data_IF_810185556820
#
_entry.id   IF_810185556820
#
_cell.length_a   1.000
_cell.length_b   1.000
_cell.length_c   1.000
_cell.angle_alpha   90.00
_cell.angle_beta   90.00
_cell.angle_gamma   90.00
#
_symmetry.space_group_name_H-M   'P 1'
#
loop_
_entity.id
_entity.type
_entity.pdbx_description
1 polymer ?
#
# COMPACT_ATOMS: atom_id res chain seq x y z
N UNK A 1 -20.39 -14.03 -17.61
CA UNK A 1 -19.98 -15.05 -18.82
C UNK A 1 -18.65 -14.72 -19.37
N UNK A 2 -18.06 -15.33 -19.44
CA UNK A 2 -16.69 -15.59 -19.86
C UNK A 2 -16.91 -16.64 -21.59
N UNK A 3 -16.98 -15.41 -21.96
CA UNK A 3 -17.08 -16.24 -23.84
C UNK A 3 -15.78 -17.11 -23.94
N UNK A 4 -15.33 -18.09 -24.35
CA UNK A 4 -14.43 -18.85 -24.99
C UNK A 4 -13.81 -18.34 -26.31
N UNK A 5 -12.68 -18.08 -26.22
CA UNK A 5 -11.67 -17.93 -27.73
C UNK A 5 -12.04 -19.02 -28.48
N UNK A 6 -12.11 -18.70 -29.88
CA UNK A 6 -12.21 -19.66 -30.60
C UNK A 6 -10.79 -20.68 -30.78
N UNK A 7 -11.56 -21.53 -31.06
CA UNK A 7 -10.42 -23.14 -30.48
C UNK A 7 -9.10 -22.87 -31.47
N UNK A 8 -9.01 -22.18 -32.51
CA UNK A 8 -7.15 -21.70 -33.11
C UNK A 8 -6.71 -21.34 -31.89
N UNK A 9 -7.00 -19.65 -31.16
CA UNK A 9 -6.02 -19.44 -30.38
C UNK A 9 -5.83 -19.81 -29.13
N UNK A 10 -6.95 -20.56 -28.61
CA UNK A 10 -6.74 -21.46 -27.59
C UNK A 10 -5.79 -22.27 -28.01
N UNK A 11 -5.08 -23.09 -28.80
CA UNK A 11 -4.19 -24.29 -29.04
C UNK A 11 -2.72 -23.07 -29.35
N UNK A 12 -3.05 -21.94 -29.47
CA UNK A 12 -1.77 -21.22 -30.06
C UNK A 12 -1.90 -20.63 -28.27
N UNK A 13 -2.89 -19.77 -27.71
CA UNK A 13 -2.18 -19.18 -26.30
C UNK A 13 -1.71 -20.77 -25.84
N UNK A 14 -2.32 -22.19 -25.85
CA UNK A 14 -1.75 -22.72 -25.02
C UNK A 14 0.12 -23.12 -25.44
N UNK A 15 0.12 -23.54 -26.97
CA UNK A 15 1.39 -23.82 -27.16
C UNK A 15 2.69 -22.58 -26.79
N UNK A 16 1.76 -20.93 -26.63
CA UNK A 16 2.77 -20.32 -26.39
C UNK A 16 2.93 -20.46 -24.77
N UNK A 17 2.08 -20.00 -24.08
CA UNK A 17 2.34 -20.48 -22.68
C UNK A 17 2.95 -21.95 -22.18
N UNK A 18 3.17 -23.07 -23.07
CA UNK A 18 3.58 -24.12 -22.84
C UNK A 18 5.18 -24.28 -22.88
N UNK A 19 5.49 -23.37 -24.25
CA UNK A 19 6.76 -22.40 -24.78
C UNK A 19 7.32 -22.01 -23.54
N UNK A 20 6.97 -21.02 -23.13
CA UNK A 20 7.23 -19.93 -22.31
C UNK A 20 7.68 -20.81 -20.82
N UNK A 21 6.64 -21.64 -20.35
CA UNK A 21 7.12 -22.63 -18.49
C UNK A 21 8.28 -23.90 -18.66
N UNK A 22 8.61 -24.61 -20.09
CA UNK A 22 9.38 -25.19 -20.52
C UNK A 22 10.44 -24.46 -20.08
N UNK A 23 11.06 -23.41 -20.92
CA UNK A 23 12.13 -22.77 -20.79
C UNK A 23 12.63 -22.96 -19.70
N UNK A 24 12.26 -22.31 -18.66
CA UNK A 24 12.90 -21.92 -17.12
C UNK A 24 13.12 -23.50 -16.67
N UNK A 25 12.45 -24.96 -16.68
CA UNK A 25 12.45 -25.77 -16.25
C UNK A 25 14.16 -26.78 -17.06
N UNK A 26 13.95 -26.69 -18.28
CA UNK A 26 15.24 -26.91 -19.32
C UNK A 26 16.31 -26.50 -19.00
N UNK A 27 16.49 -25.31 -18.36
CA UNK A 27 17.64 -24.26 -18.06
C UNK A 27 17.87 -24.35 -16.02
N UNK A 28 17.38 -25.63 -15.78
CA UNK A 28 17.47 -25.44 -14.37
C UNK A 28 17.36 -24.24 -13.39
N UNK A 29 16.36 -23.38 -14.10
CA UNK A 29 16.27 -22.01 -13.50
C UNK A 29 15.00 -21.86 -13.11
N UNK A 30 14.23 -23.36 -11.89
CA UNK A 30 13.66 -23.09 -11.57
C UNK A 30 13.02 -22.33 -10.25
N UNK A 31 14.26 -21.81 -9.43
CA UNK A 31 14.68 -21.14 -8.40
C UNK A 31 14.48 -19.50 -9.30
N UNK A 32 14.83 -19.31 -9.88
CA UNK A 32 14.45 -17.74 -10.25
C UNK A 32 13.02 -17.73 -10.82
N UNK A 33 12.53 -18.42 -11.55
CA UNK A 33 11.18 -18.61 -11.86
C UNK A 33 10.34 -18.61 -10.01
N UNK A 34 10.33 -19.48 -9.33
CA UNK A 34 9.75 -19.02 -8.47
C UNK A 34 10.01 -17.71 -7.56
N UNK A 35 11.26 -17.38 -7.49
CA UNK A 35 11.98 -15.89 -6.79
C UNK A 35 10.96 -14.62 -7.60
N UNK A 36 11.25 -15.06 -9.67
CA UNK A 36 10.31 -13.66 -9.91
C UNK A 36 8.60 -13.77 -9.95
N UNK A 37 8.22 -15.18 -9.88
CA UNK A 37 6.30 -15.17 -9.39
C UNK A 37 6.15 -15.20 -8.41
N UNK A 38 7.05 -14.77 -7.05
CA UNK A 38 7.01 -14.33 -5.52
C UNK A 38 6.70 -13.14 -5.69
N UNK A 39 8.16 -12.37 -6.68
CA UNK A 39 8.18 -11.00 -6.48
C UNK A 39 6.90 -10.32 -6.86
N UNK A 40 6.31 -10.82 -8.19
CA UNK A 40 5.85 -10.22 -9.27
C UNK A 40 4.35 -10.54 -7.85
N UNK A 41 3.86 -11.55 -7.31
CA UNK A 41 2.61 -11.31 -6.32
C UNK A 41 3.05 -10.31 -5.40
N UNK A 42 4.18 -10.09 -4.92
CA UNK A 42 4.51 -9.29 -3.73
C UNK A 42 4.39 -8.29 -4.31
N UNK A 43 4.36 -7.58 -5.30
CA UNK A 43 4.10 -6.50 -6.06
C UNK A 43 2.36 -6.30 -6.63
N UNK A 44 2.12 -7.13 -6.98
CA UNK A 44 0.36 -6.94 -8.00
C UNK A 44 -0.72 -7.48 -6.57
N UNK A 45 -0.61 -7.86 -5.87
CA UNK A 45 -1.61 -8.22 -4.93
C UNK A 45 -2.13 -7.35 -3.94
N UNK A 46 -1.28 -6.23 -3.19
CA UNK A 46 -1.19 -4.93 -2.80
C UNK A 46 -1.56 -4.32 -3.82
N UNK A 47 -1.44 -3.69 -4.66
CA UNK A 47 -1.74 -2.75 -5.61
C UNK A 47 -3.43 -3.22 -6.00
N UNK A 48 -3.38 -4.76 -5.95
CA UNK A 48 -5.01 -4.80 -6.55
C UNK A 48 -5.61 -4.79 -5.74
N UNK A 49 -5.50 -4.81 -4.29
CA UNK A 49 -6.32 -4.51 -3.32
C UNK A 49 -6.65 -3.31 -3.03
N UNK A 50 -5.55 -2.14 -3.10
CA UNK A 50 -5.79 -1.16 -3.23
C UNK A 50 -6.53 -0.60 -4.02
N UNK A 51 -6.56 -0.75 -5.32
CA UNK A 51 -7.09 -0.91 -6.62
C UNK A 51 -8.73 -1.14 -6.49
N UNK A 52 -8.89 -2.42 -6.43
CA UNK A 52 -10.60 -2.71 -5.90
C UNK A 52 -10.83 -1.83 -4.59
N UNK A 53 -10.02 -0.99 -3.77
CA UNK A 53 -10.92 -0.12 -2.74
C UNK A 53 -11.36 0.98 -3.57
N UNK A 54 -9.80 1.74 -4.16
CA UNK A 54 -10.59 2.50 -4.96
C UNK A 54 -11.57 2.97 -5.94
N UNK A 55 -11.61 1.69 -7.33
CA UNK A 55 -12.82 1.34 -7.71
C UNK A 55 -14.18 1.42 -6.78
N UNK A 56 -14.57 0.97 -5.84
CA UNK A 56 -15.35 0.31 -5.11
C UNK A 56 -15.77 2.02 -4.45
N UNK A 57 -15.14 2.83 -3.90
CA UNK A 57 -15.26 4.29 -3.80
C UNK A 57 -15.26 5.31 -5.07
N UNK A 58 -15.16 5.34 -5.98
CA UNK A 58 -15.51 5.54 -7.11
C UNK A 58 -17.20 5.51 -7.98
N UNK A 59 -17.34 4.10 -7.38
CA UNK A 59 -18.50 3.42 -7.98
C UNK A 59 -19.48 4.18 -7.04
N UNK A 60 -19.67 3.86 -5.75
CA UNK A 60 -20.53 3.82 -4.61
C UNK A 60 -19.45 5.62 -3.72
N UNK A 61 -19.49 6.70 -3.88
CA UNK A 61 -18.80 7.91 -3.23
C UNK A 61 -19.59 7.77 -2.04
N UNK A 62 -18.85 8.08 -0.60
CA UNK A 62 -19.45 7.84 0.65
C UNK A 62 -20.69 9.26 0.78
N UNK A 63 -21.44 9.41 1.34
CA UNK A 63 -22.16 10.58 1.49
C UNK A 63 -21.64 11.56 2.54
N UNK A 64 -21.67 12.84 1.86
CA UNK A 64 -21.08 14.27 2.47
C UNK A 64 -22.43 14.18 4.00
N UNK A 65 -21.06 14.61 4.70
CA UNK A 65 -21.92 14.80 6.40
C UNK A 65 -21.62 13.65 7.43
N UNK A 66 -21.42 12.74 7.08
CA UNK A 66 -21.21 11.55 7.70
C UNK A 66 -20.29 12.02 8.97
N UNK A 67 -21.48 10.84 10.11
CA UNK A 67 -20.98 11.16 11.32
C UNK A 67 -19.50 10.48 11.40
N UNK A 68 -18.44 11.38 12.42
CA UNK A 68 -17.28 10.86 12.64
C UNK A 68 -16.99 8.82 13.34
N UNK A 69 -18.46 8.34 13.79
CA UNK A 69 -18.49 7.04 14.18
C UNK A 69 -18.44 6.28 12.48
N UNK A 70 -19.29 6.56 11.43
CA UNK A 70 -19.11 6.37 10.13
C UNK A 70 -18.24 6.10 9.89
N UNK A 71 -17.25 7.23 9.97
CA UNK A 71 -15.39 7.37 8.89
C UNK A 71 -14.67 6.29 9.69
N UNK A 72 -14.69 5.73 11.14
CA UNK A 72 -14.21 5.23 11.95
C UNK A 72 -14.51 3.58 11.73
N UNK A 73 -15.75 3.67 11.92
CA UNK A 73 -16.49 1.95 11.23
C UNK A 73 -16.05 1.90 10.15
N UNK A 74 -16.55 1.98 8.81
CA UNK A 74 -16.03 2.38 7.53
C UNK A 74 -14.72 2.08 6.98
N UNK A 75 -13.63 3.01 7.96
CA UNK A 75 -12.39 2.69 8.25
C UNK A 75 -11.88 1.50 8.61
N UNK A 76 -12.23 0.70 9.50
CA UNK A 76 -11.92 -0.29 10.20
C UNK A 76 -12.34 -1.38 9.08
N UNK A 77 -14.08 -1.46 8.57
CA UNK A 77 -14.41 -2.49 7.35
C UNK A 77 -13.40 -2.49 6.12
N UNK A 78 -13.14 -1.48 5.98
CA UNK A 78 -12.29 -1.51 4.49
C UNK A 78 -10.72 -1.69 4.06
N UNK A 79 -10.41 -1.54 5.43
CA UNK A 79 -8.94 -2.06 6.26
C UNK A 79 -9.02 -3.46 6.08
N UNK A 80 -9.45 -4.12 6.79
CA UNK A 80 -10.07 -5.47 6.94
C UNK A 80 -10.24 -6.36 5.55
N UNK A 81 -11.20 -5.66 5.12
CA UNK A 81 -11.14 -6.39 3.38
C UNK A 81 -9.99 -6.14 2.74
N UNK A 82 -9.18 -4.86 2.88
CA UNK A 82 -7.77 -4.99 1.95
C UNK A 82 -6.85 -5.93 2.18
N UNK A 83 -6.79 -5.76 3.85
CA UNK A 83 -5.83 -6.47 4.30
C UNK A 83 -6.12 -8.35 3.66
N UNK A 84 -7.52 -8.50 3.63
CA UNK A 84 -8.06 -9.97 3.50
C UNK A 84 -7.08 -10.27 1.96
N UNK A 85 -7.80 -9.41 1.10
CA UNK A 85 -6.88 -9.26 -0.59
C UNK A 85 -5.54 -9.34 -0.50
N UNK A 86 -4.91 -8.76 0.81
CA UNK A 86 -3.28 -8.66 0.51
C UNK A 86 -2.41 -9.93 1.03
N UNK A 87 -3.13 -10.21 2.13
CA UNK A 87 -2.61 -11.54 2.50
C UNK A 87 -3.06 -13.21 1.58
N UNK A 88 -4.14 -12.95 0.65
CA UNK A 88 -3.77 -14.05 -0.12
C UNK A 88 -2.57 -13.77 -1.12
N UNK A 89 -2.15 -12.83 -1.71
CA UNK A 89 -0.82 -12.41 -1.75
C UNK A 89 0.32 -13.03 -1.18
N UNK A 90 0.35 -12.47 0.46
CA UNK A 90 1.31 -13.29 1.11
C UNK A 90 1.51 -14.91 1.44
N UNK A 91 0.07 -15.44 1.18
CA UNK A 91 -0.09 -16.88 1.65
C UNK A 91 1.18 -17.63 0.14
N UNK A 92 0.12 -16.87 -1.19
CA UNK A 92 0.75 -17.22 -2.93
C UNK A 92 2.50 -17.14 -2.25
N UNK A 93 2.96 -16.17 -2.37
CA UNK A 93 4.76 -15.70 -1.55
C UNK A 93 5.13 -16.74 -1.01
N UNK A 94 4.61 -17.13 0.58
CA UNK A 94 4.84 -18.08 1.43
C UNK A 94 4.71 -19.33 0.54
N UNK A 95 4.13 -19.82 -0.03
CA UNK A 95 4.03 -20.59 -0.53
C UNK A 95 4.88 -21.25 -1.82
N UNK A 96 5.54 -20.29 -2.58
CA UNK A 96 5.99 -20.27 -3.98
C UNK A 96 7.32 -20.45 -3.18
N UNK A 97 8.02 -19.75 -2.04
CA UNK A 97 8.88 -19.72 -1.19
C UNK A 97 9.43 -20.64 -0.70
N UNK A 98 7.79 -21.39 0.09
CA UNK A 98 8.12 -22.90 0.80
C UNK A 98 9.20 -24.04 0.74
N UNK A 99 10.36 -23.71 -0.11
CA UNK A 99 11.03 -24.58 -0.19
C UNK A 99 12.48 -24.54 0.38
N UNK A 100 12.73 -26.00 1.18
CA UNK A 100 14.15 -26.18 2.23
C UNK A 100 15.05 -25.51 1.36
N UNK A 101 15.64 -25.22 0.50
CA UNK A 101 16.59 -23.99 0.07
C UNK A 101 16.13 -22.84 0.65
N UNK A 102 14.97 -22.26 0.40
CA UNK A 102 14.79 -20.86 1.05
C UNK A 102 14.81 -20.81 2.64
N UNK A 103 14.47 -21.87 3.17
CA UNK A 103 13.91 -22.22 4.60
C UNK A 103 15.39 -21.94 4.93
N UNK A 104 16.78 -23.06 4.89
CA UNK A 104 17.72 -23.01 5.39
C UNK A 104 18.96 -22.04 4.53
N UNK A 105 18.43 -21.04 3.88
CA UNK A 105 19.01 -19.73 3.70
C UNK A 105 20.11 -20.22 2.64
N UNK A 106 20.02 -21.45 1.88
CA UNK A 106 20.78 -21.76 0.79
C UNK A 106 20.81 -20.88 -0.44
N UNK A 107 19.49 -20.35 -0.38
CA UNK A 107 19.26 -18.76 -1.58
C UNK A 107 18.30 -17.95 -0.42
N UNK A 108 18.61 -16.98 -0.84
CA UNK A 108 18.12 -15.46 -0.69
C UNK A 108 16.99 -14.98 -1.24
N UNK A 109 15.70 -14.26 -1.23
CA UNK A 109 14.89 -13.62 -1.93
C UNK A 109 15.84 -12.24 -2.14
N UNK A 110 15.87 -12.07 -3.49
CA UNK A 110 16.94 -10.63 -3.56
C UNK A 110 15.48 -9.82 -4.36
N UNK A 111 14.35 -9.73 -4.38
CA UNK A 111 13.25 -8.92 -4.61
C UNK A 111 12.85 -7.69 -3.95
N UNK A 112 13.67 -7.84 -2.81
CA UNK A 112 13.25 -7.20 -1.66
C UNK A 112 12.72 -5.75 -1.74
N UNK A 113 13.71 -4.84 -2.82
CA UNK A 113 13.70 -3.55 -2.75
C UNK A 113 12.53 -3.09 -3.64
N UNK A 114 12.51 -4.53 -4.57
CA UNK A 114 11.73 -3.70 -6.10
C UNK A 114 10.08 -4.01 -5.68
N UNK A 115 9.94 -4.80 -4.59
CA UNK A 115 9.12 -4.64 -4.12
C UNK A 115 8.24 -4.11 -3.10
N UNK A 116 9.18 -3.43 -2.47
CA UNK A 116 9.09 -1.89 -1.92
C UNK A 116 8.21 -0.70 -2.70
N UNK A 117 9.24 -0.56 -3.98
CA UNK A 117 8.75 0.43 -4.74
C UNK A 117 8.12 0.71 -6.03
N UNK A 118 7.99 -0.77 -6.67
CA UNK A 118 7.19 -1.23 -7.65
C UNK A 118 5.90 -1.39 -7.30
N UNK A 119 5.07 -1.39 -5.89
CA UNK A 119 3.15 -0.70 -5.73
C UNK A 119 3.17 0.18 -5.58
N UNK A 120 4.29 1.24 -4.81
CA UNK A 120 3.86 3.21 -4.92
C UNK A 120 4.20 3.09 -6.60
N UNK A 121 4.83 2.41 -7.64
CA UNK A 121 4.74 3.09 -8.99
C UNK A 121 3.32 2.79 -9.34
N UNK A 122 3.11 1.42 -9.26
CA UNK A 122 2.15 1.11 -10.02
C UNK A 122 0.76 1.74 -9.52
N UNK A 123 -0.05 2.12 -8.02
CA UNK A 123 -0.98 2.91 -7.55
C UNK A 123 -0.63 4.30 -8.34
N UNK A 124 0.64 5.08 -7.87
CA UNK A 124 0.32 5.98 -8.37
C UNK A 124 -0.20 6.30 -10.31
N UNK A 125 0.36 5.45 -10.89
CA UNK A 125 -0.11 5.37 -12.43
C UNK A 125 -1.66 4.67 -12.51
N UNK A 126 -1.93 4.03 -11.66
CA UNK A 126 -3.33 3.17 -11.47
C UNK A 126 -4.34 4.76 -10.88
N UNK A 127 -3.79 5.15 -9.42
CA UNK A 127 -4.48 7.21 -9.51
C UNK A 127 -5.02 8.20 -10.66
N UNK A 128 -3.41 8.06 -11.39
CA UNK A 128 -3.66 9.37 -12.46
C UNK A 128 -4.25 8.78 -13.52
N UNK A 129 -4.41 7.16 -13.72
CA UNK A 129 -5.62 6.41 -14.63
C UNK A 129 -6.88 7.08 -14.27
N UNK A 130 -7.40 7.09 -13.18
CA UNK A 130 -8.91 6.95 -12.19
C UNK A 130 -8.89 8.46 -11.82
N UNK A 131 -8.53 9.61 -11.83
CA UNK A 131 -8.84 10.41 -10.91
C UNK A 131 -7.62 11.61 -11.20
N UNK A 132 -8.55 13.20 -11.77
CA UNK A 132 -7.50 14.14 -12.37
C UNK A 132 -7.19 14.99 -10.69
N UNK A 133 -6.19 14.93 -10.87
CA UNK A 133 -5.04 15.71 -9.43
C UNK A 133 -5.43 17.19 -9.17
N UNK A 134 -5.56 18.19 -10.35
CA UNK A 134 -5.89 19.33 -10.37
C UNK A 134 -7.53 19.78 -10.72
N UNK A 135 -8.64 18.64 -11.04
CA UNK A 135 -9.88 19.09 -11.79
C UNK A 135 -10.87 18.57 -10.98
N UNK A 136 -11.09 20.01 -9.45
CA UNK A 136 -12.25 19.30 -8.51
C UNK A 136 -13.91 19.47 -9.23
N UNK A 137 -13.87 19.61 -10.39
CA UNK A 137 -15.75 19.39 -11.38
C UNK A 137 -15.71 19.44 -11.96
N UNK A 138 -14.66 18.96 -13.02
CA UNK A 138 -14.61 18.44 -14.50
C UNK A 138 -14.81 17.07 -14.56
N UNK A 139 -15.96 16.97 -15.15
CA UNK A 139 -16.80 15.28 -15.84
C UNK A 139 -15.50 14.41 -15.56
N UNK A 140 -15.70 13.25 -15.26
CA UNK A 140 -14.67 11.96 -15.06
C UNK A 140 -14.65 11.26 -16.41
N UNK A 141 -14.03 12.13 -17.24
CA UNK A 141 -13.33 11.83 -18.46
C UNK A 141 -11.88 11.31 -17.72
N UNK A 142 -11.23 10.14 -18.68
CA UNK A 142 -10.00 10.07 -18.21
C UNK A 142 -8.65 10.33 -19.03
N UNK A 143 -8.84 11.80 -18.85
CA UNK A 143 -7.80 12.75 -19.53
C UNK A 143 -6.44 11.69 -19.55
N UNK A 144 -5.93 11.72 -20.67
CA UNK A 144 -4.50 10.96 -20.71
C UNK A 144 -3.12 11.15 -20.04
N UNK A 145 -2.71 10.24 -19.22
CA UNK A 145 -2.00 9.86 -17.92
C UNK A 145 -0.64 11.33 -18.56
N UNK A 146 -0.32 11.38 -19.86
CA UNK A 146 0.81 12.54 -20.32
C UNK A 146 -0.05 13.37 -20.26
N UNK A 147 -0.73 14.07 -20.23
CA UNK A 147 -1.92 15.65 -20.34
C UNK A 147 -1.77 15.72 -18.70
N UNK A 148 -1.58 14.83 -17.69
CA UNK A 148 -1.41 15.11 -16.27
C UNK A 148 -0.23 15.44 -15.94
N UNK A 149 0.46 14.10 -16.75
CA UNK A 149 2.01 14.66 -16.28
C UNK A 149 2.72 15.57 -16.62
N UNK A 150 2.39 16.44 -17.69
CA UNK A 150 2.81 17.56 -18.16
C UNK A 150 2.31 18.80 -17.23
N UNK A 151 1.07 18.48 -16.93
CA UNK A 151 -0.06 19.66 -16.01
C UNK A 151 0.76 19.52 -14.68
N UNK A 152 1.19 18.57 -13.99
CA UNK A 152 2.25 18.25 -12.88
C UNK A 152 3.61 18.97 -13.13
N UNK A 153 4.01 19.00 -13.91
CA UNK A 153 5.61 19.86 -14.34
C UNK A 153 5.44 20.97 -15.02
N UNK A 154 4.25 21.25 -15.45
CA UNK A 154 3.71 22.85 -15.60
C UNK A 154 3.31 23.82 -14.60
N UNK A 155 2.88 22.62 -13.10
CA UNK A 155 2.21 23.36 -12.20
C UNK A 155 3.35 24.82 -11.17
N UNK A 156 3.11 25.75 -10.96
CA UNK A 156 4.24 26.54 -10.49
C UNK A 156 4.79 26.15 -8.80
N UNK A 157 5.52 25.54 -8.79
CA UNK A 157 5.79 25.26 -7.62
C UNK A 157 6.73 25.98 -6.68
N UNK A 158 6.10 26.10 -5.20
CA UNK A 158 6.38 27.11 -4.49
C UNK A 158 7.90 26.71 -3.49
N UNK A 159 8.64 27.39 -3.63
CA UNK A 159 9.80 27.09 -2.81
C UNK A 159 9.38 26.66 -1.32
N UNK A 160 8.13 26.69 -0.69
CA UNK A 160 7.68 26.02 0.31
C UNK A 160 7.39 24.55 -0.07
N UNK A 161 7.18 24.69 -0.86
CA UNK A 161 6.22 22.98 -1.92
C UNK A 161 7.59 22.05 -1.64
N UNK A 162 8.87 22.66 -2.56
CA UNK A 162 10.03 22.40 -3.23
C UNK A 162 10.59 21.40 -1.82
N UNK A 163 10.95 22.24 -0.63
CA UNK A 163 11.22 22.33 1.31
C UNK A 163 10.55 20.60 1.69
N UNK A 164 9.02 20.99 1.22
CA UNK A 164 7.81 19.41 1.78
C UNK A 164 8.44 17.99 1.26
N UNK A 165 8.71 18.49 -0.31
CA UNK A 165 9.16 17.57 -1.66
C UNK A 165 10.56 16.59 -0.62
N UNK A 166 11.45 17.93 -1.08
CA UNK A 166 12.82 17.28 -0.55
C UNK A 166 12.94 17.01 1.20
N UNK A 167 12.08 17.08 2.04
CA UNK A 167 12.01 16.50 3.29
C UNK A 167 11.22 15.02 2.86
N UNK A 168 10.19 14.89 2.00
CA UNK A 168 9.85 13.78 1.64
C UNK A 168 10.72 12.76 0.94
N UNK A 169 11.73 13.13 0.16
CA UNK A 169 12.14 12.57 -0.53
C UNK A 169 13.62 11.90 0.32
N UNK A 170 13.95 12.47 1.31
CA UNK A 170 14.66 12.28 2.19
C UNK A 170 14.56 11.10 3.18
N UNK A 171 12.97 11.13 3.52
CA UNK A 171 12.40 9.86 4.05
C UNK A 171 11.97 9.18 3.55
N UNK A 172 11.45 9.27 2.07
CA UNK A 172 11.83 7.96 1.53
C UNK A 172 12.94 7.46 0.85
N UNK A 173 14.18 8.11 0.86
CA UNK A 173 15.10 7.17 0.78
C UNK A 173 15.24 6.69 2.25
N UNK A 174 15.61 7.31 3.00
CA UNK A 174 15.54 6.59 4.64
C UNK A 174 14.95 5.36 4.89
N UNK A 175 13.74 5.36 4.38
CA UNK A 175 12.61 4.75 4.43
C UNK A 175 12.90 2.82 3.54
N UNK A 176 13.52 3.37 2.18
CA UNK A 176 13.78 2.43 1.24
C UNK A 176 15.52 1.61 1.75
N UNK A 177 16.40 2.90 2.28
CA UNK A 177 17.58 1.79 2.66
C UNK A 177 17.51 1.53 3.95
N UNK A 178 16.36 1.80 4.87
CA UNK A 178 16.05 0.88 5.83
C UNK A 178 15.21 -0.35 5.94
N UNK A 179 15.05 -0.57 4.78
CA UNK A 179 14.36 -1.89 4.17
C UNK A 179 15.39 -3.20 3.73
N UNK A 180 16.44 -2.79 3.63
CA UNK A 180 17.71 -3.79 3.55
C UNK A 180 18.76 -4.21 4.56
N UNK A 181 19.35 -4.81 4.83
CA UNK A 181 20.25 -5.38 5.93
C UNK A 181 20.85 -4.23 5.93
N UNK A 182 21.45 -3.58 7.01
CA UNK A 182 22.54 -2.90 7.34
C UNK A 182 22.57 -1.30 6.47
N UNK A 183 22.04 -0.35 6.20
CA UNK A 183 22.02 1.24 6.38
C UNK A 183 22.22 1.07 7.94
N UNK A 184 23.03 1.82 8.28
CA UNK A 184 23.73 2.17 9.75
C UNK A 184 23.19 3.50 10.36
N UNK A 185 22.08 3.64 10.16
CA UNK A 185 20.80 4.83 10.74
C UNK A 185 20.21 4.03 11.43
N UNK A 186 20.46 4.48 13.32
CA UNK A 186 20.57 4.60 14.61
C UNK A 186 19.34 4.40 14.57
N UNK A 187 18.37 3.32 15.41
CA UNK A 187 17.34 3.19 16.03
C UNK A 187 16.78 4.23 16.79
N UNK A 188 15.96 5.10 16.74
CA UNK A 188 15.78 6.38 17.99
C UNK A 188 15.03 5.27 18.97
N UNK A 189 15.56 5.32 20.28
CA UNK A 189 15.90 4.94 21.45
C UNK A 189 14.21 5.19 22.03
N UNK A 190 13.18 5.72 21.21
CA UNK A 190 11.45 5.34 21.42
C UNK A 190 11.14 4.50 20.91
N UNK A 191 11.28 4.25 19.49
CA UNK A 191 11.17 3.12 18.95
C UNK A 191 11.15 1.55 19.35
N UNK A 192 12.62 1.74 20.24
CA UNK A 192 13.16 0.84 20.66
C UNK A 192 12.01 0.11 21.82
N UNK A 193 12.12 1.06 22.49
CA UNK A 193 10.70 0.89 23.95
C UNK A 193 9.46 0.33 23.45
N UNK A 194 8.91 1.42 22.18
CA UNK A 194 7.98 0.98 21.81
C UNK A 194 7.25 -0.39 20.89
N UNK A 195 8.91 -0.91 20.44
CA UNK A 195 9.13 -2.26 20.22
C UNK A 195 8.83 -3.40 21.32
N UNK A 196 9.23 -2.84 22.55
CA UNK A 196 9.82 -4.06 23.25
C UNK A 196 8.19 -4.19 24.04
N UNK A 197 7.74 -2.96 24.24
CA UNK A 197 6.34 -2.78 25.01
C UNK A 197 5.28 -3.43 23.71
N UNK A 198 5.30 -3.69 22.95
CA UNK A 198 4.57 -4.61 21.57
C UNK A 198 5.01 -5.88 21.76
N UNK A 199 6.25 -5.91 21.93
CA UNK A 199 6.51 -7.38 21.70
C UNK A 199 5.60 -8.23 23.62
N UNK A 200 5.51 -7.22 24.18
CA UNK A 200 5.07 -8.18 25.27
C UNK A 200 3.66 -8.00 25.95
N UNK A 201 3.01 -7.04 24.63
CA UNK A 201 1.67 -7.06 24.53
C UNK A 201 0.57 -7.99 23.68
N UNK A 202 1.38 -8.23 22.03
CA UNK A 202 1.05 -9.17 21.44
C UNK A 202 1.78 -10.53 20.71
N UNK A 203 1.25 -11.27 20.36
CA UNK A 203 1.82 -12.22 20.05
C UNK A 203 2.99 -12.15 19.33
N UNK A 204 3.06 -11.86 17.90
CA UNK A 204 4.02 -11.27 17.17
C UNK A 204 3.77 -9.95 16.69
N UNK A 205 5.15 -9.35 17.36
CA UNK A 205 5.75 -8.02 17.02
C UNK A 205 5.23 -7.04 15.52
N UNK A 206 4.05 -6.40 15.31
CA UNK A 206 3.87 -6.14 14.23
C UNK A 206 4.79 -5.40 14.09
N UNK A 207 5.30 -4.87 12.36
CA UNK A 207 6.11 -4.37 11.75
C UNK A 207 5.58 -2.27 11.91
N UNK A 208 6.20 -2.12 12.41
CA UNK A 208 6.37 -0.64 12.85
C UNK A 208 5.65 0.49 11.63
N UNK A 209 6.01 -0.03 9.89
CA UNK A 209 5.58 0.62 9.20
C UNK A 209 3.81 0.13 8.79
N UNK A 210 3.97 -0.59 9.22
CA UNK A 210 2.10 -1.21 8.82
C UNK A 210 0.72 -0.24 10.14
N UNK A 211 1.28 -0.54 11.12
CA UNK A 211 0.87 0.28 12.31
C UNK A 211 1.04 1.55 12.61
N UNK A 212 1.93 2.34 11.76
CA UNK A 212 2.16 3.47 12.61
C UNK A 212 2.42 4.58 11.43
N UNK A 213 2.51 3.79 9.70
CA UNK A 213 2.35 4.88 9.29
C UNK A 213 1.44 4.77 8.20
N UNK A 214 1.11 3.21 7.74
CA UNK A 214 0.08 2.37 6.60
C UNK A 214 -1.16 2.79 6.69
N UNK A 215 -1.74 1.86 8.02
CA UNK A 215 -2.84 1.69 8.52
C UNK A 215 -3.38 3.34 9.06
N UNK A 216 -2.94 4.36 9.77
CA UNK A 216 -3.54 5.59 10.05
C UNK A 216 -3.61 6.57 8.39
N UNK A 217 -2.42 5.86 8.00
CA UNK A 217 -2.82 6.96 6.12
C UNK A 217 -4.33 6.06 5.68
N UNK A 218 -4.19 4.76 5.71
CA UNK A 218 -5.28 4.32 5.21
C UNK A 218 -6.74 4.89 6.07
N UNK A 219 -7.05 5.38 7.36
CA UNK A 219 -7.94 5.57 7.76
C UNK A 219 -8.66 7.32 7.45
N UNK A 220 -6.68 8.08 7.44
CA UNK A 220 -7.02 9.44 6.74
C UNK A 220 -7.59 9.93 5.40
N UNK A 221 -7.14 8.69 4.74
CA UNK A 221 -7.35 8.74 3.33
C UNK A 221 -9.01 8.30 2.73
N UNK A 222 -9.37 7.38 3.58
CA UNK A 222 -11.20 7.54 4.15
C UNK A 222 -11.85 8.88 4.25
N UNK A 223 -11.36 9.57 5.45
CA UNK A 223 -11.33 10.71 6.22
C UNK A 223 -11.89 11.78 5.07
N UNK A 224 -10.88 11.69 4.20
CA UNK A 224 -10.06 12.73 3.34
C UNK A 224 -10.95 12.55 2.08
N UNK A 225 -11.84 10.86 2.10
CA UNK A 225 -12.78 10.84 0.92
C UNK A 225 -13.96 11.70 1.31
N UNK A 226 -14.62 11.25 2.35
CA UNK A 226 -15.90 11.69 2.93
C UNK A 226 -15.85 13.37 3.29
N UNK A 227 -14.47 14.10 3.54
CA UNK A 227 -14.47 15.15 3.81
C UNK A 227 -13.92 15.78 2.46
N UNK A 228 -14.31 15.16 1.69
CA UNK A 228 -13.87 15.99 -0.12
C UNK A 228 -12.53 17.06 -0.22
N UNK A 229 -11.83 16.77 1.07
CA UNK A 229 -10.14 17.13 0.85
C UNK A 229 -9.17 17.04 -0.60
N UNK A 230 -8.61 18.15 -0.94
CA UNK A 230 -8.05 17.99 -1.80
C UNK A 230 -7.39 17.03 -2.58
N UNK A 231 -7.45 16.68 -3.63
CA UNK A 231 -6.99 15.05 -4.81
C UNK A 231 -5.66 15.01 -4.61
N UNK A 232 -4.93 15.72 -3.87
CA UNK A 232 -3.34 16.20 -3.84
C UNK A 232 -3.03 15.10 -2.51
N UNK A 233 -3.60 15.79 -1.71
CA UNK A 233 -3.75 15.18 -0.16
C UNK A 233 -4.29 13.93 -0.27
N UNK A 234 -5.47 13.44 -0.92
CA UNK A 234 -5.82 11.91 -1.00
C UNK A 234 -5.06 11.31 -1.73
N UNK A 235 -4.01 11.47 -2.70
CA UNK A 235 -3.33 10.81 -3.20
C UNK A 235 -2.21 10.50 -2.73
N UNK A 236 -1.49 11.88 -1.80
CA UNK A 236 0.03 11.31 -0.67
C UNK A 236 -0.72 9.96 0.06
N UNK A 237 -2.10 10.38 0.83
CA UNK A 237 -2.08 9.33 1.68
C UNK A 237 -2.91 7.84 0.93
N UNK A 238 -3.32 7.81 -0.52
CA UNK A 238 -3.31 6.19 -1.20
C UNK A 238 -1.91 5.82 -0.93
N UNK A 239 -0.63 6.62 -1.50
CA UNK A 239 0.35 5.95 -1.58
C UNK A 239 0.90 5.42 -0.41
N UNK A 240 1.29 6.60 0.88
CA UNK A 240 1.17 6.29 2.07
C UNK A 240 0.47 4.65 2.80
N UNK A 241 -0.88 4.75 2.45
CA UNK A 241 -1.18 3.47 2.53
C UNK A 241 -1.20 2.33 2.03
N UNK A 242 -0.73 2.51 0.78
CA UNK A 242 -0.09 1.67 -0.40
C UNK A 242 1.28 0.88 0.58
N UNK A 243 2.04 1.47 1.41
CA UNK A 243 3.26 1.08 1.80
C UNK A 243 3.16 0.33 3.30
N UNK A 244 1.57 0.03 3.37
CA UNK A 244 1.34 -1.01 4.70
C UNK A 244 1.04 -2.36 4.14
N UNK A 245 0.18 -1.81 2.96
CA UNK A 245 -0.59 -3.42 2.37
C UNK A 245 0.84 -4.00 1.61
N UNK A 246 1.71 -3.11 1.30
CA UNK A 246 3.13 -4.03 0.51
C UNK A 246 3.62 -4.18 1.66
N UNK A 247 4.41 -3.45 2.94
CA UNK A 247 4.70 -4.47 4.11
C UNK A 247 3.86 -5.65 4.25
N UNK A 248 2.89 -5.61 4.31
CA UNK A 248 2.03 -6.86 5.25
C UNK A 248 2.31 -7.89 4.50
N UNK A 249 2.44 -7.56 2.84
CA UNK A 249 2.41 -9.21 2.36
C UNK A 249 4.00 -9.27 2.08
N UNK A 250 4.86 -8.09 1.76
CA UNK A 250 6.55 -9.14 2.14
C UNK A 250 6.82 -9.30 3.19
N UNK A 251 6.04 -9.41 4.66
CA UNK A 251 6.24 -10.30 6.09
C UNK A 251 6.39 -11.60 5.30
N UNK A 252 4.99 -12.34 4.84
CA UNK A 252 5.72 -13.48 3.96
C UNK A 252 6.72 -14.10 3.18
N UNK A 253 7.41 -12.74 2.67
CA UNK A 253 8.58 -13.53 1.47
C UNK A 253 9.85 -13.28 2.96
N UNK A 254 9.69 -13.28 4.24
CA UNK A 254 10.32 -13.21 5.12
C UNK A 254 10.68 -14.44 5.90
N UNK A 255 11.38 -15.55 4.65
CA UNK A 255 10.87 -17.15 4.95
C UNK A 255 11.03 -17.48 6.40
N UNK A 256 12.63 -16.96 7.29
CA UNK A 256 13.01 -17.59 8.21
C UNK A 256 12.18 -17.72 9.53
N UNK A 257 10.98 -16.78 9.60
CA UNK A 257 9.57 -17.27 10.72
C UNK A 257 8.43 -17.67 10.02
N UNK A 258 8.10 -19.18 10.90
CA UNK A 258 7.10 -19.77 10.25
C UNK A 258 6.03 -18.80 9.90
N UNK A 259 5.00 -19.60 8.56
CA UNK A 259 4.21 -18.26 7.92
C UNK A 259 3.19 -18.55 9.42
N UNK A 260 2.43 -19.33 9.75
CA UNK A 260 1.83 -18.57 11.41
C UNK A 260 2.21 -17.44 11.88
N UNK A 261 3.07 -17.36 12.11
CA UNK A 261 3.33 -16.01 12.69
C UNK A 261 3.56 -15.19 12.25
N UNK A 262 3.97 -15.53 10.52
CA UNK A 262 3.70 -13.94 9.52
C UNK A 262 2.30 -13.52 9.51
N UNK A 263 1.44 -14.63 9.58
CA UNK A 263 0.15 -14.61 9.43
C UNK A 263 -0.21 -13.82 10.92
N UNK A 264 -0.35 -14.08 11.76
CA UNK A 264 -0.66 -13.70 13.41
C UNK A 264 -0.10 -12.30 13.45
N UNK A 265 1.40 -12.02 12.97
CA UNK A 265 1.98 -10.63 12.71
C UNK A 265 0.93 -9.42 11.95
N UNK A 266 0.42 -10.31 10.96
CA UNK A 266 -0.84 -9.27 9.86
C UNK A 266 -1.57 -9.13 10.55
N UNK A 267 -2.34 -9.78 11.56
CA UNK A 267 -3.23 -9.56 12.43
C UNK A 267 -3.17 -8.72 13.32
N UNK A 268 -2.24 -8.79 13.91
CA UNK A 268 -1.97 -7.91 15.03
C UNK A 268 -1.70 -6.38 14.76
N UNK A 269 -0.79 -6.06 13.44
CA UNK A 269 -0.65 -4.82 12.57
C UNK A 269 -1.83 -4.00 12.46
N UNK A 270 -2.95 -5.20 11.84
CA UNK A 270 -4.30 -4.32 11.54
C UNK A 270 -4.84 -4.16 12.87
N UNK A 271 -5.12 -4.98 14.13
CA UNK A 271 -5.68 -4.38 15.39
C UNK A 271 -4.61 -3.11 16.20
N UNK A 272 -3.27 -2.98 16.17
CA UNK A 272 -3.06 -1.95 16.28
C UNK A 272 -2.78 -0.69 15.06
N UNK A 273 -3.02 -1.02 14.07
CA UNK A 273 -3.20 -0.37 13.14
C UNK A 273 -4.91 0.75 13.17
N UNK A 274 -5.75 -0.28 13.56
CA UNK A 274 -6.93 0.71 13.60
C UNK A 274 -7.14 1.77 14.85
N UNK A 275 -5.99 1.00 16.21
CA UNK A 275 -6.37 1.70 17.07
C UNK A 275 -5.23 2.87 16.65
N UNK A 276 -4.13 3.30 16.31
CA UNK A 276 -3.75 4.18 15.67
C UNK A 276 -4.21 4.88 14.71
N UNK A 277 -5.04 3.99 13.78
CA UNK A 277 -5.81 5.13 12.87
C UNK A 277 -6.89 5.91 13.48
N UNK A 278 -7.82 5.22 14.28
CA UNK A 278 -8.90 5.76 15.40
C UNK A 278 -8.02 7.17 15.77
N UNK A 279 -6.74 7.52 16.55
CA UNK A 279 -6.49 8.40 17.32
C UNK A 279 -5.94 9.47 16.06
N UNK A 280 -5.45 8.74 14.90
CA UNK A 280 -5.25 9.45 13.59
C UNK A 280 -6.48 10.52 13.48
N UNK A 281 -7.75 9.84 13.53
CA UNK A 281 -8.82 10.29 12.50
C UNK A 281 -9.28 11.80 13.77
N UNK A 282 -9.21 11.26 14.95
CA UNK A 282 -9.66 12.04 16.09
C UNK A 282 -8.86 13.14 16.22
N UNK A 283 -7.62 12.93 16.39
CA UNK A 283 -6.62 13.89 16.16
C UNK A 283 -6.48 14.95 15.24
N UNK A 284 -6.72 14.78 13.84
CA UNK A 284 -7.30 15.47 12.91
C UNK A 284 -8.37 16.34 13.14
N UNK A 285 -9.79 15.71 13.49
CA UNK A 285 -11.10 16.37 13.93
C UNK A 285 -10.81 17.43 14.78
N UNK A 286 -9.60 16.87 15.97
CA UNK A 286 -9.57 18.14 17.03
C UNK A 286 -8.52 19.23 16.41
N UNK A 287 -7.70 18.80 15.90
CA UNK A 287 -6.97 20.21 14.73
C UNK A 287 -7.84 21.03 14.33
N UNK A 288 -8.89 20.37 13.41
CA UNK A 288 -9.33 20.86 12.53
C UNK A 288 -10.48 22.03 13.26
N UNK A 289 -11.22 21.51 14.50
CA UNK A 289 -11.32 22.36 15.56
C UNK A 289 -10.91 23.12 16.40
N UNK A 290 -10.05 23.07 16.40
CA UNK A 290 -8.77 23.90 16.96
C UNK A 290 -8.34 24.95 15.94
N UNK A 291 -8.36 24.84 14.63
CA UNK A 291 -7.95 25.69 13.44
C UNK A 291 -8.90 26.41 13.70
N UNK A 292 -10.24 26.27 13.63
CA UNK A 292 -12.04 27.18 13.73
C UNK A 292 -12.14 27.74 14.88
N UNK A 293 -11.22 27.39 15.98
CA UNK A 293 -11.17 28.45 17.04
C UNK A 293 -10.29 29.00 17.11
N UNK A 294 -9.56 28.92 16.61
CA UNK A 294 -8.24 29.56 16.61
C UNK A 294 -8.42 31.11 15.37
N UNK A 295 -9.24 31.12 14.85
CA UNK A 295 -9.63 32.08 13.89
C UNK A 295 -9.16 32.26 12.35
N UNK A 296 -7.99 30.94 12.21
CA UNK A 296 -7.99 30.91 10.78
C UNK A 296 -8.63 30.00 10.04
N UNK A 297 -9.81 31.43 9.63
CA UNK A 297 -11.08 31.15 8.54
C UNK A 297 -10.68 30.32 7.25
N UNK A 298 -11.30 29.21 6.76
CA UNK A 298 -12.18 29.92 5.89
C UNK A 298 -13.99 28.80 6.23
N UNK A 299 -15.09 29.12 6.51
CA UNK A 299 -16.42 28.58 5.88
C UNK A 299 -16.59 28.15 4.68
N UNK A 300 -16.84 27.10 4.66
CA UNK A 300 -17.27 26.00 3.43
C UNK A 300 -17.18 25.26 2.94
N UNK A 301 -18.70 24.57 3.19
CA UNK A 301 -18.97 23.29 3.03
C UNK A 301 -19.44 22.45 4.54
N UNK A 302 -20.39 22.66 5.04
CA UNK A 302 -20.67 21.78 5.80
C UNK A 302 -21.55 20.13 5.15
#
# INVERSE_FOLDING_TARGET
MVRPFPERYQYILLAVIAAILIFPVLKGAGTLVRQAAAMVSAIVFPVLAMTYQLDKWRKTPPSQGASLMRIILDGGRWLVITMLLSIVGGFYVGALLGDVRFLLEMEIFRGVKLTFVAPLILITFIYLSRYNLFDTGSTESPKSIWQQLTKVLDYPIYVKTLLVVAIAAVGAWIFVGRSGHTAGVPVPGIELKLRAWLERLMYARPRSKEFMIGHPAFFLMIMALYRQWPRAMHYILVVVATIGQGSLVETFAHIRTPIYMSFIRGIDGVAAGIAVGVIAVIGVQILHYLSFLLGRRTAGNE
#
